data_IF_444612174531
#
_entry.id   IF_444612174531
#
_cell.length_a   1.000
_cell.length_b   1.000
_cell.length_c   1.000
_cell.angle_alpha   90.00
_cell.angle_beta   90.00
_cell.angle_gamma   90.00
#
_symmetry.space_group_name_H-M   'P 1'
#
loop_
_entity.id
_entity.type
_entity.pdbx_description
1 polymer ?
#
# COMPACT_ATOMS: atom_id res chain seq x y z
N UNK A 1 32.50 -44.12 38.22
CA UNK A 1 31.69 -43.96 36.61
C UNK A 1 30.94 -42.54 36.38
N UNK A 2 31.32 -41.58 36.06
CA UNK A 2 30.39 -40.18 36.30
C UNK A 2 30.32 -39.87 34.73
N UNK A 3 29.53 -39.79 34.45
CA UNK A 3 28.93 -39.62 32.77
C UNK A 3 27.81 -38.38 33.19
N UNK A 4 28.47 -36.98 33.04
CA UNK A 4 27.79 -35.74 32.77
C UNK A 4 27.08 -36.04 32.11
N UNK A 5 25.48 -35.40 32.11
CA UNK A 5 24.69 -34.75 31.63
C UNK A 5 24.75 -33.40 31.03
N UNK A 6 25.60 -32.99 30.20
CA UNK A 6 25.94 -31.62 29.95
C UNK A 6 24.78 -30.64 29.34
N UNK A 7 24.40 -29.42 29.93
CA UNK A 7 23.46 -28.78 29.21
C UNK A 7 23.54 -28.22 28.13
N UNK A 8 22.35 -28.56 26.92
CA UNK A 8 22.86 -28.18 25.89
C UNK A 8 21.96 -26.74 26.31
N UNK A 9 23.29 -26.01 26.32
CA UNK A 9 22.64 -24.39 26.50
C UNK A 9 23.24 -23.84 24.40
N UNK A 10 21.85 -23.86 23.80
CA UNK A 10 21.50 -22.78 22.94
C UNK A 10 20.97 -22.02 23.16
N UNK A 11 21.34 -20.35 22.72
CA UNK A 11 20.79 -19.67 23.54
C UNK A 11 19.16 -19.11 23.33
N UNK A 12 18.61 -20.04 23.66
CA UNK A 12 17.20 -20.09 23.22
C UNK A 12 16.01 -18.98 23.78
N UNK A 13 15.67 -18.40 23.90
CA UNK A 13 13.94 -17.56 24.21
C UNK A 13 13.13 -18.87 24.56
N UNK A 14 13.30 -18.94 26.11
CA UNK A 14 11.92 -19.57 26.66
C UNK A 14 10.50 -18.64 26.20
N UNK A 15 10.20 -19.52 25.52
CA UNK A 15 8.32 -19.16 24.59
C UNK A 15 7.89 -19.88 25.60
N UNK A 16 6.64 -19.34 25.93
CA UNK A 16 5.34 -20.12 26.37
C UNK A 16 4.52 -21.06 25.47
N UNK A 17 4.97 -20.94 24.36
CA UNK A 17 4.05 -22.22 23.24
C UNK A 17 4.89 -21.79 22.25
N UNK A 18 4.85 -23.23 21.53
CA UNK A 18 5.59 -23.61 20.20
C UNK A 18 5.14 -22.92 18.84
N UNK A 19 3.53 -22.83 18.71
CA UNK A 19 3.12 -22.14 17.72
C UNK A 19 1.77 -21.72 17.80
N UNK A 20 1.81 -20.48 17.75
CA UNK A 20 0.73 -19.31 17.77
C UNK A 20 0.10 -19.39 16.41
N UNK A 21 -1.90 -19.21 16.71
CA UNK A 21 -2.01 -18.25 15.49
C UNK A 21 -2.49 -17.04 16.05
N UNK A 22 -2.74 -16.27 15.16
CA UNK A 22 -3.69 -14.21 15.49
C UNK A 22 -4.70 -14.62 13.96
N UNK A 23 -5.77 -14.73 13.94
CA UNK A 23 -6.63 -14.55 12.92
C UNK A 23 -7.22 -13.48 13.40
N UNK A 24 -7.33 -13.23 11.88
CA UNK A 24 -8.73 -11.46 11.61
C UNK A 24 -9.09 -11.48 10.36
N UNK A 25 -9.84 -10.23 9.91
CA UNK A 25 -10.03 -9.81 8.62
C UNK A 25 -9.07 -8.63 8.27
N UNK A 26 -8.77 -8.27 9.16
CA UNK A 26 -7.58 -7.13 9.43
C UNK A 26 -7.95 -5.80 8.34
N UNK A 27 -9.20 -5.43 8.06
CA UNK A 27 -9.78 -4.35 7.30
C UNK A 27 -10.06 -3.30 7.87
N UNK A 28 -9.12 -2.34 8.17
CA UNK A 28 -7.39 -2.16 7.81
C UNK A 28 -6.68 -3.22 8.89
N UNK A 29 -5.70 -3.27 8.91
CA UNK A 29 -4.42 -3.58 10.09
C UNK A 29 -4.47 -2.31 10.49
N UNK A 30 -3.81 -2.11 12.22
CA UNK A 30 -4.05 -0.94 12.87
C UNK A 30 -2.99 -1.59 13.98
N UNK A 31 -2.76 -0.03 15.29
CA UNK A 31 -2.10 -0.40 16.17
C UNK A 31 -2.22 -1.25 17.21
N UNK A 32 -3.91 -1.74 17.70
CA UNK A 32 -4.77 -2.90 18.19
C UNK A 32 -4.14 -4.27 17.21
N UNK A 33 -4.27 -4.27 16.29
CA UNK A 33 -4.20 -5.42 15.78
C UNK A 33 -2.01 -5.49 16.06
N UNK A 34 -1.85 -4.89 15.44
CA UNK A 34 -0.10 -4.61 15.87
C UNK A 34 0.05 -5.32 17.14
N UNK A 35 -0.37 -4.97 18.08
CA UNK A 35 -0.22 -5.46 19.76
C UNK A 35 -0.07 -6.81 19.72
N UNK A 36 -1.45 -7.23 19.49
CA UNK A 36 -2.41 -8.38 18.92
C UNK A 36 -1.10 -9.38 18.85
N UNK A 37 -0.34 -9.34 17.33
CA UNK A 37 0.51 -9.91 17.06
C UNK A 37 1.66 -9.98 17.37
N UNK A 38 2.26 -8.75 17.66
CA UNK A 38 3.23 -8.36 18.17
C UNK A 38 3.92 -9.38 19.95
N UNK A 39 2.29 -9.13 20.34
CA UNK A 39 2.57 -10.11 21.72
C UNK A 39 2.24 -12.07 21.56
N UNK A 40 1.54 -11.93 20.66
CA UNK A 40 1.26 -13.18 20.39
C UNK A 40 3.13 -13.93 19.80
N UNK A 41 3.90 -13.29 18.85
CA UNK A 41 5.14 -14.05 18.95
C UNK A 41 6.38 -13.08 19.80
N UNK A 42 6.05 -12.65 20.97
CA UNK A 42 7.20 -12.48 21.66
C UNK A 42 7.06 -14.02 22.66
N UNK A 43 5.68 -14.16 22.52
CA UNK A 43 5.53 -15.51 23.49
C UNK A 43 5.78 -17.26 23.02
N UNK A 44 5.85 -16.96 21.87
CA UNK A 44 6.10 -18.66 21.08
C UNK A 44 7.00 -18.32 20.22
N UNK A 45 7.34 -19.78 19.87
CA UNK A 45 8.80 -20.20 19.02
C UNK A 45 8.49 -19.46 17.53
N UNK A 46 7.05 -19.81 17.13
CA UNK A 46 6.44 -19.84 15.86
C UNK A 46 4.93 -18.88 16.02
N UNK A 47 4.49 -17.98 14.86
CA UNK A 47 3.62 -17.51 15.19
C UNK A 47 3.28 -17.30 13.55
N UNK A 48 1.40 -17.49 13.61
CA UNK A 48 1.23 -17.84 11.92
C UNK A 48 0.02 -16.52 11.85
N UNK A 49 -0.01 -15.23 11.37
CA UNK A 49 -1.14 -14.46 11.51
C UNK A 49 -1.44 -14.75 10.00
N UNK A 50 -3.52 -15.07 10.07
CA UNK A 50 -4.13 -15.61 9.01
C UNK A 50 -5.11 -14.48 9.01
N UNK A 51 -4.74 -14.21 7.71
CA UNK A 51 -5.62 -13.07 7.19
C UNK A 51 -6.60 -13.87 6.28
N UNK A 52 -7.99 -13.71 7.12
CA UNK A 52 -9.53 -14.44 6.29
C UNK A 52 -9.79 -12.97 5.57
N UNK A 53 -10.45 -12.67 4.57
CA UNK A 53 -10.93 -11.46 3.79
C UNK A 53 -12.26 -12.35 3.10
N UNK A 54 -13.16 -11.47 3.05
CA UNK A 54 -14.46 -11.30 1.94
C UNK A 54 -14.26 -10.92 0.89
N UNK A 55 -14.40 -11.40 0.06
CA UNK A 55 -14.56 -10.73 -1.47
C UNK A 55 -15.70 -9.61 -1.81
N UNK A 56 -16.37 -9.15 -0.63
CA UNK A 56 -17.55 -8.10 -0.34
C UNK A 56 -16.54 -7.10 -0.09
N UNK A 57 -15.39 -7.18 0.84
CA UNK A 57 -14.87 -5.80 1.11
C UNK A 57 -13.33 -5.75 0.11
N UNK A 58 -13.86 -3.95 0.50
CA UNK A 58 -13.58 -3.24 -0.70
C UNK A 58 -11.42 -2.89 -0.33
N UNK A 59 -11.20 -3.56 0.60
CA UNK A 59 -9.17 -3.43 0.09
C UNK A 59 -8.99 -4.86 0.38
N UNK A 60 -8.24 -5.13 -0.93
CA UNK A 60 -8.00 -5.99 -0.99
C UNK A 60 -7.60 -7.45 -0.15
N UNK A 61 -7.36 -8.05 -0.28
CA UNK A 61 -6.69 -9.46 0.92
C UNK A 61 -5.08 -9.27 0.57
N UNK A 62 -4.88 -9.09 -1.15
CA UNK A 62 -3.00 -8.94 -1.00
C UNK A 62 -2.69 -7.55 -0.38
N UNK A 63 -3.19 -6.67 -0.51
CA UNK A 63 -2.66 -5.57 0.15
C UNK A 63 -2.61 -5.58 1.73
N UNK A 64 -3.64 -6.50 2.37
CA UNK A 64 -4.03 -6.75 4.15
C UNK A 64 -2.78 -7.45 3.96
N UNK A 65 -2.26 -8.37 3.32
CA UNK A 65 -1.28 -9.27 3.85
C UNK A 65 0.40 -8.42 3.26
N UNK A 66 0.28 -7.98 2.62
CA UNK A 66 1.72 -7.35 2.11
C UNK A 66 2.05 -5.84 3.39
N UNK A 67 1.05 -5.40 3.82
CA UNK A 67 1.40 -4.29 5.02
C UNK A 67 1.72 -4.96 5.95
N UNK A 68 0.94 -6.17 6.38
CA UNK A 68 1.14 -6.71 7.73
C UNK A 68 2.75 -7.19 7.75
N UNK A 69 2.80 -8.28 6.56
CA UNK A 69 3.81 -8.70 5.88
C UNK A 69 5.11 -7.85 6.21
N UNK A 70 4.98 -6.33 5.45
CA UNK A 70 5.70 -5.10 5.63
C UNK A 70 6.46 -4.58 7.14
N UNK A 71 5.14 -4.75 8.13
CA UNK A 71 5.39 -3.90 10.09
C UNK A 71 5.79 -5.36 9.90
N UNK A 72 5.44 -6.38 9.97
CA UNK A 72 6.57 -7.71 11.08
C UNK A 72 7.44 -8.29 9.95
N UNK A 73 7.81 -7.86 9.27
CA UNK A 73 9.07 -8.30 8.26
C UNK A 73 10.40 -8.50 9.10
N UNK A 74 10.57 -7.91 10.55
CA UNK A 74 11.83 -8.56 11.25
C UNK A 74 11.54 -9.32 12.56
N UNK A 75 10.53 -9.91 12.09
CA UNK A 75 9.95 -10.62 13.67
C UNK A 75 10.16 -12.32 13.60
N UNK A 76 10.89 -12.15 14.31
CA UNK A 76 11.41 -14.09 14.21
C UNK A 76 10.39 -15.15 14.26
N UNK A 77 10.47 -15.95 12.95
CA UNK A 77 8.76 -16.81 13.86
C UNK A 77 7.56 -16.75 13.18
N UNK A 78 7.44 -15.32 12.84
CA UNK A 78 6.10 -14.67 12.47
C UNK A 78 6.09 -15.14 11.07
N UNK A 79 5.01 -15.27 10.51
CA UNK A 79 4.72 -15.62 8.70
C UNK A 79 2.91 -15.01 8.90
N UNK A 80 2.52 -14.33 8.12
CA UNK A 80 1.72 -13.80 7.62
C UNK A 80 0.95 -14.49 6.38
N UNK A 81 -0.13 -15.14 6.16
CA UNK A 81 -0.79 -15.71 5.45
C UNK A 81 -2.49 -15.32 5.28
N UNK A 82 -2.94 -15.30 4.19
CA UNK A 82 -3.60 -15.20 3.78
C UNK A 82 -5.14 -16.13 2.76
N UNK A 83 -6.26 -16.01 2.91
CA UNK A 83 -7.04 -16.85 2.06
C UNK A 83 -8.58 -16.25 1.76
N UNK A 84 -9.10 -16.02 1.18
CA UNK A 84 -10.82 -16.16 1.05
C UNK A 84 -11.35 -16.85 1.71
N UNK A 85 -12.35 -16.39 2.80
CA UNK A 85 -13.54 -17.28 3.37
C UNK A 85 -14.69 -16.27 2.87
N UNK A 86 -15.62 -16.50 2.32
CA UNK A 86 -16.84 -15.93 1.80
C UNK A 86 -18.09 -16.77 2.47
N UNK A 87 -17.43 -17.86 3.13
CA UNK A 87 -18.83 -18.54 4.19
C UNK A 87 -19.98 -16.92 4.92
N UNK A 88 -21.00 -17.79 5.35
CA UNK A 88 -22.24 -16.91 5.80
C UNK A 88 -21.27 -16.93 7.78
N UNK A 89 -21.41 -15.66 8.24
CA UNK A 89 -21.28 -15.89 9.60
C UNK A 89 -22.43 -16.14 10.17
N UNK A 90 -22.32 -17.08 10.85
CA UNK A 90 -22.92 -17.80 12.45
C UNK A 90 -22.15 -18.42 13.58
N UNK A 91 -22.31 -17.86 14.40
CA UNK A 91 -21.36 -17.86 15.74
C UNK A 91 -22.42 -19.16 16.71
N UNK A 92 -23.65 -19.64 16.12
CA UNK A 92 -24.40 -20.15 16.72
C UNK A 92 -24.63 -21.67 16.16
N UNK A 93 -24.00 -21.77 14.93
CA UNK A 93 -24.00 -22.92 13.80
C UNK A 93 -22.60 -23.44 13.58
N UNK A 94 -22.70 -24.82 14.14
CA UNK A 94 -21.57 -25.65 14.50
C UNK A 94 -20.99 -26.03 12.90
N UNK A 95 -22.32 -26.39 12.00
CA UNK A 95 -21.60 -26.32 10.38
C UNK A 95 -21.01 -24.96 10.08
N UNK A 96 -21.30 -24.17 10.30
CA UNK A 96 -21.01 -22.40 9.80
C UNK A 96 -19.46 -23.16 10.32
N UNK A 97 -19.36 -22.73 11.61
CA UNK A 97 -17.80 -22.99 11.84
C UNK A 97 -17.27 -23.68 11.54
N UNK A 98 -17.64 -25.49 11.67
CA UNK A 98 -16.74 -26.21 10.87
C UNK A 98 -16.05 -25.19 9.11
N UNK A 99 -16.58 -24.36 8.39
CA UNK A 99 -16.52 -24.32 7.14
C UNK A 99 -15.16 -23.38 7.43
N UNK A 100 -15.53 -22.12 8.63
CA UNK A 100 -14.43 -21.17 8.72
C UNK A 100 -13.53 -22.39 8.97
N UNK A 101 -13.32 -22.99 10.24
CA UNK A 101 -12.51 -24.28 10.23
C UNK A 101 -11.14 -25.10 9.65
N UNK A 102 -11.76 -25.10 8.67
CA UNK A 102 -11.70 -25.53 7.53
C UNK A 102 -10.71 -24.90 6.55
N UNK A 103 -11.04 -23.37 6.58
CA UNK A 103 -10.20 -22.38 5.82
C UNK A 103 -9.03 -22.16 6.88
N UNK A 104 -9.16 -21.81 8.14
CA UNK A 104 -7.88 -21.96 8.98
C UNK A 104 -7.73 -23.15 9.06
N UNK A 105 -7.62 -24.24 8.98
CA UNK A 105 -6.61 -25.26 8.56
C UNK A 105 -5.87 -25.73 7.51
N UNK A 106 -6.55 -25.47 6.42
CA UNK A 106 -6.25 -24.93 5.13
C UNK A 106 -4.63 -23.62 5.31
N UNK A 107 -4.75 -22.98 6.07
CA UNK A 107 -3.81 -21.95 6.08
C UNK A 107 -2.91 -21.99 6.85
N UNK A 108 -2.84 -22.94 8.01
CA UNK A 108 -1.95 -23.39 8.84
C UNK A 108 -1.76 -24.62 8.33
N UNK A 109 -1.91 -25.52 7.52
CA UNK A 109 -1.09 -26.74 6.67
C UNK A 109 -0.05 -25.90 5.39
N UNK A 110 -0.79 -24.77 4.95
CA UNK A 110 0.25 -24.42 3.73
C UNK A 110 1.34 -23.19 4.79
N UNK A 111 1.09 -22.81 6.09
CA UNK A 111 1.84 -23.07 7.11
C UNK A 111 3.14 -24.09 7.19
N UNK A 112 2.92 -24.92 7.24
CA UNK A 112 3.49 -26.35 7.73
C UNK A 112 4.52 -26.56 6.60
N UNK A 113 3.76 -26.19 5.37
CA UNK A 113 4.65 -26.84 4.12
C UNK A 113 5.74 -25.79 3.89
N UNK A 114 5.22 -24.55 4.15
CA UNK A 114 6.45 -23.65 3.65
C UNK A 114 7.49 -23.60 4.62
N UNK A 115 6.89 -24.39 6.04
CA UNK A 115 8.63 -24.70 7.01
C UNK A 115 9.32 -25.84 6.45
N UNK A 116 8.57 -26.69 5.76
CA UNK A 116 8.99 -27.63 5.31
C UNK A 116 8.94 -28.76 5.99
N UNK A 117 7.79 -29.04 7.13
CA UNK A 117 7.69 -29.46 8.31
C UNK A 117 5.98 -29.94 8.38
N UNK A 118 5.41 -30.44 7.70
CA UNK A 118 3.95 -30.81 7.72
C UNK A 118 3.05 -31.16 8.83
N UNK A 119 4.38 -32.17 9.54
CA UNK A 119 3.44 -32.54 11.06
C UNK A 119 3.64 -31.99 12.02
N UNK A 120 3.83 -30.09 11.49
CA UNK A 120 3.68 -29.19 12.62
C UNK A 120 2.89 -28.14 12.24
N UNK A 121 1.81 -27.99 11.64
CA UNK A 121 0.41 -27.67 11.37
C UNK A 121 -0.22 -26.78 12.44
N UNK A 122 -0.28 -27.46 13.54
CA UNK A 122 -0.72 -28.08 14.75
C UNK A 122 -0.55 -26.57 15.57
N UNK A 123 -1.57 -25.70 15.79
CA UNK A 123 -1.41 -24.69 17.22
C UNK A 123 -1.64 -25.38 19.04
N UNK A 124 -0.78 -24.67 19.07
CA UNK A 124 -0.78 -25.06 20.85
C UNK A 124 -1.63 -23.83 21.78
N UNK A 125 -1.69 -22.51 20.52
CA UNK A 125 -2.24 -20.99 21.27
C UNK A 125 -2.73 -20.00 20.34
N UNK A 126 -3.93 -19.92 20.35
CA UNK A 126 -4.96 -19.07 19.89
C UNK A 126 -4.78 -17.89 20.71
N UNK A 127 -4.28 -16.68 20.06
CA UNK A 127 -4.31 -15.35 20.47
C UNK A 127 -5.73 -14.68 19.88
N UNK A 128 -6.50 -13.72 20.75
CA UNK A 128 -7.23 -12.78 19.75
C UNK A 128 -7.45 -11.90 21.03
N UNK A 129 -8.20 -10.71 20.79
CA UNK A 129 -8.86 -9.79 21.78
C UNK A 129 -10.67 -10.19 21.72
N UNK A 130 -10.76 -11.26 21.40
CA UNK A 130 -12.51 -10.98 20.95
C UNK A 130 -13.13 -12.81 22.19
N UNK A 131 -14.06 -12.97 22.52
CA UNK A 131 -14.54 -14.21 23.21
C UNK A 131 -14.73 -15.26 22.16
N UNK A 132 -14.74 -15.18 20.68
CA UNK A 132 -14.92 -16.39 19.65
C UNK A 132 -13.74 -17.09 19.85
N UNK A 133 -12.69 -16.07 20.26
CA UNK A 133 -11.32 -17.35 19.99
C UNK A 133 -11.23 -18.83 21.50
N UNK A 134 -12.30 -18.36 22.37
CA UNK A 134 -12.37 -19.25 23.32
C UNK A 134 -12.99 -20.81 22.42
N UNK A 135 -13.76 -20.40 21.56
CA UNK A 135 -14.68 -21.27 20.64
C UNK A 135 -13.53 -22.06 19.48
N UNK A 136 -12.82 -21.09 19.08
CA UNK A 136 -11.89 -21.11 17.83
C UNK A 136 -10.51 -22.62 18.42
N UNK A 137 -9.84 -22.05 20.17
CA UNK A 137 -9.27 -22.50 20.31
C UNK A 137 -9.46 -23.91 20.86
N UNK A 138 -10.69 -24.10 21.40
CA UNK A 138 -11.37 -25.74 21.90
C UNK A 138 -11.17 -26.43 20.62
N UNK A 139 -11.71 -26.04 19.34
CA UNK A 139 -11.49 -26.31 17.96
C UNK A 139 -10.31 -26.89 17.39
N UNK A 140 -9.16 -26.13 17.47
CA UNK A 140 -8.38 -26.45 17.04
C UNK A 140 -7.38 -27.40 18.44
N UNK A 141 -7.76 -27.89 19.25
CA UNK A 141 -7.12 -28.48 20.41
C UNK A 141 -5.77 -27.44 20.90
N UNK A 142 -6.17 -26.19 21.21
CA UNK A 142 -5.05 -24.76 21.70
C UNK A 142 -5.44 -24.44 22.91
N UNK A 143 -4.83 -23.61 23.41
CA UNK A 143 -4.81 -22.71 24.64
C UNK A 143 -5.54 -21.50 24.06
N UNK A 144 -6.54 -21.07 24.45
CA UNK A 144 -7.00 -19.62 24.38
C UNK A 144 -6.30 -18.37 24.93
N UNK A 145 -5.48 -17.35 24.37
CA UNK A 145 -4.76 -16.47 24.89
C UNK A 145 -5.49 -15.10 25.14
N UNK A 146 -6.40 -14.26 25.62
CA UNK A 146 -6.65 -12.95 25.45
C UNK A 146 -6.11 -11.97 25.70
N UNK A 147 -5.80 -11.22 24.97
CA UNK A 147 -5.16 -9.65 24.63
C UNK A 147 -6.09 -8.51 24.82
N UNK A 148 -5.60 -7.70 25.28
CA UNK A 148 -6.14 -6.47 25.84
C UNK A 148 -7.98 -5.95 25.22
N UNK A 149 -8.65 -7.32 25.86
CA UNK A 149 -10.30 -7.13 25.41
C UNK A 149 -10.85 -5.74 25.74
N UNK A 150 -10.59 -4.93 26.42
CA UNK A 150 -11.19 -3.89 26.82
C UNK A 150 -10.25 -2.95 25.90
N UNK A 151 -9.39 -2.97 25.34
CA UNK A 151 -8.99 -2.42 24.26
C UNK A 151 -8.06 -0.93 24.61
N UNK A 152 -8.03 -1.14 25.71
CA UNK A 152 -7.25 0.22 26.88
C UNK A 152 -6.18 0.14 26.34
N UNK A 153 -4.97 -0.59 25.98
CA UNK A 153 -3.45 0.05 25.48
C UNK A 153 -4.09 0.72 24.14
N UNK A 154 -4.98 -0.19 23.09
CA UNK A 154 -5.08 0.57 21.39
C UNK A 154 -6.99 0.61 21.96
N UNK A 155 -7.18 2.14 22.25
CA UNK A 155 -8.52 2.29 21.91
C UNK A 155 -8.63 2.69 20.47
N UNK A 156 -8.85 1.44 19.47
CA UNK A 156 -9.10 1.65 18.08
C UNK A 156 -9.65 0.21 17.61
N UNK A 157 -10.65 0.41 16.33
CA UNK A 157 -11.32 -1.07 16.14
C UNK A 157 -11.06 -0.54 14.23
N UNK A 158 -10.99 -1.55 13.82
CA UNK A 158 -11.35 -1.29 11.85
C UNK A 158 -12.37 -0.70 11.22
N UNK A 159 -13.44 -0.87 11.98
CA UNK A 159 -14.75 0.21 11.71
C UNK A 159 -14.68 1.67 12.31
N UNK A 160 -14.23 1.63 13.27
CA UNK A 160 -13.87 3.08 13.22
C UNK A 160 -12.75 3.64 12.57
N UNK A 161 -11.91 2.63 12.29
CA UNK A 161 -10.87 3.52 11.07
C UNK A 161 -11.43 3.80 9.80
N UNK A 162 -12.40 2.56 8.82
CA UNK A 162 -13.08 2.81 7.89
C UNK A 162 -13.96 3.79 8.22
N UNK A 163 -14.79 4.25 9.52
CA UNK A 163 -15.52 5.19 9.40
C UNK A 163 -15.11 6.58 9.88
N UNK A 164 -13.80 6.98 9.99
CA UNK A 164 -13.17 7.65 10.24
C UNK A 164 -11.75 7.80 9.79
N UNK A 165 -11.30 7.79 8.67
CA UNK A 165 -9.92 7.45 8.15
C UNK A 165 -9.09 8.40 8.55
N UNK A 166 -9.32 9.82 8.96
CA UNK A 166 -8.65 11.18 8.66
C UNK A 166 -8.18 11.01 10.27
N UNK A 167 -9.56 11.15 11.24
CA UNK A 167 -8.87 10.74 12.31
C UNK A 167 -8.26 9.81 12.86
N UNK A 168 -8.62 8.88 12.59
CA UNK A 168 -8.14 7.30 12.69
C UNK A 168 -6.47 7.49 12.11
N UNK A 169 -6.31 7.90 11.29
CA UNK A 169 -4.98 7.90 11.12
C UNK A 169 -3.25 7.59 11.25
N UNK A 170 -3.52 8.56 12.84
CA UNK A 170 -2.08 7.84 13.84
C UNK A 170 -2.20 6.68 13.93
N UNK A 171 -3.12 5.71 13.94
CA UNK A 171 -3.34 4.19 14.91
C UNK A 171 -3.02 3.41 13.73
N UNK A 172 -2.87 3.87 12.43
CA UNK A 172 -2.17 2.94 11.11
C UNK A 172 -0.92 2.38 11.32
N UNK A 173 -0.48 1.21 10.95
CA UNK A 173 0.58 1.34 10.43
C UNK A 173 1.66 2.08 9.61
N UNK A 174 2.77 2.31 9.29
CA UNK A 174 3.16 2.59 8.58
C UNK A 174 3.27 2.21 7.28
N UNK A 175 3.15 0.89 6.73
CA UNK A 175 2.75 0.36 5.53
C UNK A 175 1.10 0.26 5.19
N UNK A 176 0.39 -0.34 6.42
CA UNK A 176 -1.11 0.58 5.74
C UNK A 176 -1.58 1.65 5.67
N UNK A 177 -0.65 3.09 5.78
CA UNK A 177 -0.84 4.35 5.79
C UNK A 177 0.11 4.36 4.24
N UNK A 178 1.00 3.98 4.10
CA UNK A 178 1.10 3.93 2.69
C UNK A 178 0.17 3.47 1.70
N UNK A 179 -0.06 2.17 1.52
CA UNK A 179 -1.14 1.60 0.80
C UNK A 179 -2.49 2.13 1.16
N UNK A 180 -2.99 3.02 1.94
CA UNK A 180 -3.98 3.52 2.13
C UNK A 180 -4.29 4.96 1.72
N UNK A 181 -3.23 5.89 1.28
CA UNK A 181 -3.11 6.58 1.15
C UNK A 181 -3.54 7.44 -0.36
N UNK A 182 -4.86 8.60 -0.44
CA UNK A 182 -5.36 9.26 -1.53
C UNK A 182 -4.06 9.78 -2.08
N UNK A 183 -3.86 9.05 -3.18
CA UNK A 183 -2.48 9.93 -4.35
C UNK A 183 -3.60 10.48 -5.13
N UNK A 184 -2.91 12.11 -5.30
CA UNK A 184 -3.37 12.69 -6.07
C UNK A 184 -1.96 13.37 -6.81
N UNK A 185 -2.34 12.95 -8.17
CA UNK A 185 -1.03 12.94 -9.31
C UNK A 185 -1.59 14.33 -10.38
N UNK A 186 -0.81 15.08 -10.48
CA UNK A 186 -0.85 16.05 -11.34
C UNK A 186 -0.07 15.56 -12.24
N UNK A 187 -0.46 15.68 -13.42
CA UNK A 187 0.27 15.28 -14.63
C UNK A 187 0.31 16.53 -16.06
N UNK A 188 1.10 16.47 -16.93
CA UNK A 188 0.92 17.19 -18.24
C UNK A 188 2.42 17.20 -18.77
N UNK A 189 2.35 17.54 -20.06
CA UNK A 189 3.76 17.95 -21.19
C UNK A 189 4.13 19.00 -20.38
N UNK A 190 5.89 18.94 -21.24
CA UNK A 190 6.48 20.33 -20.32
C UNK A 190 6.15 21.38 -20.72
N UNK A 191 6.04 22.53 -20.21
CA UNK A 191 5.28 24.22 -19.59
C UNK A 191 3.99 23.98 -19.93
N UNK A 192 3.70 22.95 -18.77
CA UNK A 192 1.58 23.50 -18.61
C UNK A 192 1.69 23.69 -17.29
N UNK A 193 2.48 23.80 -16.84
CA UNK A 193 2.22 24.38 -15.31
C UNK A 193 1.47 23.27 -13.88
N UNK A 194 2.16 21.96 -14.41
CA UNK A 194 1.84 20.77 -13.55
C UNK A 194 2.61 21.20 -12.20
N UNK A 195 4.01 21.66 -12.13
CA UNK A 195 4.25 21.94 -10.90
C UNK A 195 4.39 23.06 -10.25
N UNK A 196 3.31 24.17 -10.60
CA UNK A 196 2.84 25.09 -10.28
C UNK A 196 1.48 24.30 -9.36
N UNK A 197 0.84 24.13 -10.34
CA UNK A 197 -0.59 23.57 -9.80
C UNK A 197 -0.43 22.26 -8.70
N UNK A 198 0.03 21.77 -8.94
CA UNK A 198 0.59 20.52 -7.73
C UNK A 198 1.01 20.95 -6.35
N UNK A 199 2.15 22.15 -6.47
CA UNK A 199 2.26 22.73 -5.09
C UNK A 199 1.01 23.32 -4.95
N UNK A 200 0.35 24.64 -5.40
CA UNK A 200 -0.85 25.38 -5.06
C UNK A 200 -1.93 24.49 -4.25
N UNK A 201 -1.47 23.39 -4.85
CA UNK A 201 -3.04 21.99 -4.26
C UNK A 201 -2.54 21.95 -3.03
N UNK A 202 -1.36 20.99 -3.09
CA UNK A 202 -0.41 20.32 -1.51
C UNK A 202 -0.90 21.72 -0.31
N UNK A 203 -0.64 23.02 -1.31
CA UNK A 203 -0.44 24.01 0.10
C UNK A 203 -2.33 23.79 0.28
N UNK A 204 -2.99 24.00 -0.70
CA UNK A 204 -4.35 24.58 -0.39
C UNK A 204 -5.16 23.21 0.41
N UNK A 205 -4.80 21.60 0.16
CA UNK A 205 -5.63 20.64 0.96
C UNK A 205 -4.09 20.55 2.20
N UNK A 206 -3.46 21.33 2.65
CA UNK A 206 -2.40 21.09 3.83
C UNK A 206 -1.72 19.71 4.26
N UNK A 207 -1.23 19.22 2.40
CA UNK A 207 -0.72 17.99 2.24
C UNK A 207 0.12 18.32 2.07
N UNK A 208 0.97 17.06 1.98
CA UNK A 208 2.73 16.90 1.70
C UNK A 208 2.61 16.57 0.05
N UNK A 209 3.61 17.41 -0.78
CA UNK A 209 4.09 17.30 -1.77
C UNK A 209 5.00 16.73 -2.54
N UNK A 210 5.23 15.84 -3.38
CA UNK A 210 6.46 15.31 -3.93
C UNK A 210 6.91 15.48 -5.62
N UNK A 211 7.85 16.40 -5.73
CA UNK A 211 8.02 17.04 -7.10
C UNK A 211 8.50 15.76 -8.20
N UNK A 212 8.52 16.13 -9.39
CA UNK A 212 8.50 15.05 -9.96
C UNK A 212 10.36 14.68 -10.84
N UNK A 213 10.69 13.48 -10.39
CA UNK A 213 11.90 13.29 -9.95
C UNK A 213 12.45 13.33 -11.55
N UNK A 214 11.85 13.08 -12.69
CA UNK A 214 12.37 12.72 -13.99
C UNK A 214 13.14 14.08 -14.39
N UNK A 215 13.34 15.65 -14.09
CA UNK A 215 14.24 16.28 -14.25
C UNK A 215 15.01 16.22 -13.33
N UNK A 216 15.14 16.09 -12.32
CA UNK A 216 16.53 15.42 -11.16
C UNK A 216 17.11 14.43 -12.24
N UNK A 217 16.81 13.63 -12.67
CA UNK A 217 17.40 12.06 -12.97
C UNK A 217 18.29 12.83 -14.99
N UNK A 218 17.60 13.34 -15.21
CA UNK A 218 18.21 14.51 -16.26
C UNK A 218 19.10 15.34 -16.03
N UNK A 219 19.47 16.00 -14.79
CA UNK A 219 20.18 16.67 -14.66
C UNK A 219 21.51 15.56 -13.82
N UNK A 220 21.19 14.75 -12.97
CA UNK A 220 22.11 13.76 -13.11
C UNK A 220 22.75 12.81 -13.84
N UNK A 221 22.03 12.52 -15.14
CA UNK A 221 22.65 12.27 -16.12
C UNK A 221 23.45 12.99 -17.20
N UNK A 222 23.26 14.22 -17.13
CA UNK A 222 24.43 15.21 -17.88
C UNK A 222 25.64 15.21 -17.12
N UNK A 223 25.38 15.62 -15.60
CA UNK A 223 26.50 15.31 -15.23
C UNK A 223 27.12 14.19 -15.21
N UNK A 224 26.75 13.19 -15.06
CA UNK A 224 27.16 11.54 -15.17
C UNK A 224 27.78 11.65 -16.87
N UNK A 225 27.32 11.98 -17.87
CA UNK A 225 27.78 11.84 -19.24
C UNK A 225 28.96 13.13 -19.34
N UNK A 226 29.02 14.27 -18.81
CA UNK A 226 29.92 15.34 -18.50
C UNK A 226 31.34 14.37 -18.47
N UNK A 227 31.24 12.89 -17.59
CA UNK A 227 32.58 12.50 -17.25
C UNK A 227 33.40 11.56 -18.11
N UNK A 228 32.84 11.37 -19.08
CA UNK A 228 33.00 10.64 -20.45
C UNK A 228 33.32 12.10 -22.09
N UNK A 229 32.20 12.89 -21.66
CA UNK A 229 32.63 14.14 -22.60
C UNK A 229 32.46 15.33 -21.89
N UNK A 230 33.26 16.16 -21.43
CA UNK A 230 33.30 17.57 -20.62
C UNK A 230 32.14 18.76 -21.83
N UNK A 231 32.35 18.20 -23.24
CA UNK A 231 31.17 19.07 -23.95
C UNK A 231 29.96 18.43 -23.96
N UNK A 232 29.62 17.09 -23.25
CA UNK A 232 27.85 17.30 -23.41
C UNK A 232 26.90 17.96 -23.28
N UNK A 233 25.90 18.10 -23.75
CA UNK A 233 24.40 18.96 -23.75
C UNK A 233 23.53 17.97 -23.26
N UNK A 234 22.25 18.30 -22.87
CA UNK A 234 21.03 17.56 -23.06
C UNK A 234 20.64 16.94 -23.73
N UNK A 235 21.00 17.71 -25.23
CA UNK A 235 20.32 16.89 -26.75
C UNK A 235 21.32 15.82 -27.04
N UNK A 236 22.49 15.66 -26.60
CA UNK A 236 23.70 14.66 -26.46
C UNK A 236 23.29 13.47 -25.75
N UNK A 237 22.14 13.16 -24.68
CA UNK A 237 22.04 12.55 -23.96
C UNK A 237 21.33 11.61 -24.63
N UNK A 238 21.73 10.01 -24.59
CA UNK A 238 20.84 8.89 -25.04
C UNK A 238 20.31 8.26 -24.28
N UNK A 239 19.09 8.16 -24.22
CA UNK A 239 18.02 7.93 -23.69
C UNK A 239 17.49 5.95 -23.39
N UNK A 240 17.56 5.32 -22.35
CA UNK A 240 17.09 4.07 -22.33
C UNK A 240 16.29 3.76 -21.65
N UNK A 241 15.34 2.79 -21.74
CA UNK A 241 14.15 1.84 -20.84
C UNK A 241 14.79 1.65 -19.63
N UNK A 242 15.95 1.45 -19.37
CA UNK A 242 16.30 1.25 -17.68
C UNK A 242 16.58 3.03 -16.91
N UNK A 243 16.47 4.25 -17.67
CA UNK A 243 16.66 5.57 -17.18
C UNK A 243 14.72 5.41 -16.74
N UNK A 244 14.12 5.27 -17.39
CA UNK A 244 12.93 5.34 -17.12
C UNK A 244 12.32 4.64 -15.96
N UNK A 245 12.94 3.13 -16.17
CA UNK A 245 12.78 2.24 -14.84
C UNK A 245 13.33 2.93 -13.54
N UNK A 246 14.39 3.83 -13.89
CA UNK A 246 14.90 4.28 -12.50
C UNK A 246 14.08 5.38 -12.06
N UNK A 247 13.15 5.95 -12.88
CA UNK A 247 12.72 7.34 -12.54
C UNK A 247 11.54 6.55 -11.89
N UNK A 248 10.72 5.65 -12.61
CA UNK A 248 9.54 5.34 -12.26
C UNK A 248 9.62 4.80 -10.79
N UNK A 249 10.57 3.81 -10.11
CA UNK A 249 10.86 3.44 -9.01
C UNK A 249 11.37 4.70 -7.92
N UNK A 250 12.02 4.96 -8.59
CA UNK A 250 12.49 6.67 -7.46
C UNK A 250 11.40 7.68 -7.20
N UNK A 251 10.35 7.94 -8.37
CA UNK A 251 9.32 8.47 -7.85
C UNK A 251 8.26 7.69 -7.15
N UNK A 252 8.00 6.70 -7.44
CA UNK A 252 7.68 5.38 -5.95
C UNK A 252 8.23 5.92 -4.51
N UNK A 253 9.38 5.49 -4.65
CA UNK A 253 9.65 5.81 -3.38
C UNK A 253 9.76 6.72 -2.51
N UNK A 254 9.97 8.04 -3.42
CA UNK A 254 9.75 9.60 -2.61
C UNK A 254 8.42 9.75 -2.54
N UNK A 255 7.59 9.05 -2.82
CA UNK A 255 5.71 8.80 -2.71
C UNK A 255 5.10 8.49 -1.64
N UNK A 256 5.96 7.12 -1.52
CA UNK A 256 5.83 6.13 -0.37
C UNK A 256 6.55 6.95 0.87
N UNK A 257 7.77 7.63 0.59
CA UNK A 257 8.40 8.20 1.84
C UNK A 257 7.65 8.98 2.37
N UNK A 258 6.90 10.00 1.55
CA UNK A 258 6.02 11.25 1.41
C UNK A 258 4.90 11.35 2.60
N UNK A 259 4.59 10.15 2.06
CA UNK A 259 2.95 10.09 3.06
C UNK A 259 2.77 9.80 4.56
N UNK A 260 2.40 11.35 5.29
CA UNK A 260 2.24 11.56 6.42
C UNK A 260 0.73 11.41 6.71
N UNK A 261 0.02 11.94 5.90
CA UNK A 261 -1.74 12.06 6.20
C UNK A 261 -2.73 11.42 5.06
N UNK A 262 -3.07 11.47 5.08
CA UNK A 262 -4.73 10.66 4.27
C UNK A 262 -3.93 11.06 2.72
N UNK A 263 -3.82 11.88 2.21
CA UNK A 263 -3.92 12.77 0.96
C UNK A 263 -2.56 13.07 0.85
N UNK A 264 -1.93 13.07 -0.49
CA UNK A 264 -0.78 13.26 -0.78
C UNK A 264 -0.67 13.77 -2.33
N UNK A 265 0.18 14.72 -2.81
CA UNK A 265 -0.29 15.17 -4.29
C UNK A 265 1.68 15.17 -5.15
N UNK A 266 1.21 14.75 -5.95
CA UNK A 266 2.65 14.16 -6.68
C UNK A 266 2.21 14.98 -7.86
N UNK A 267 3.44 15.70 -8.18
CA UNK A 267 4.12 16.03 -9.34
C UNK A 267 4.72 14.88 -10.16
N UNK A 268 3.73 14.10 -11.53
CA UNK A 268 4.07 13.13 -11.59
C UNK A 268 3.98 12.09 -10.85
N UNK A 269 4.18 10.74 -11.46
CA UNK A 269 3.90 9.17 -11.16
C UNK A 269 4.56 8.27 -11.67
N UNK A 270 4.93 7.02 -11.33
CA UNK A 270 5.52 5.87 -11.70
C UNK A 270 4.99 5.48 -13.31
N UNK A 271 3.39 5.92 -13.49
CA UNK A 271 3.01 5.71 -14.75
C UNK A 271 3.43 6.53 -15.89
N UNK A 272 3.46 7.50 -15.22
CA UNK A 272 3.51 8.86 -16.12
C UNK A 272 5.34 8.76 -16.95
N UNK A 273 6.22 7.88 -16.22
CA UNK A 273 7.32 7.86 -16.56
C UNK A 273 7.48 6.52 -17.84
N UNK A 274 6.29 6.12 -17.90
CA UNK A 274 6.32 5.06 -19.59
C UNK A 274 6.03 6.08 -20.31
N UNK A 275 4.87 7.21 -20.16
CA UNK A 275 4.05 8.23 -21.54
C UNK A 275 5.44 8.54 -22.06
N UNK A 276 6.19 9.43 -20.62
CA UNK A 276 7.92 10.18 -20.90
C UNK A 276 8.94 8.99 -21.57
N UNK A 277 8.82 7.93 -21.23
CA UNK A 277 9.94 6.66 -21.82
C UNK A 277 9.07 6.74 -23.63
N UNK A 278 8.02 6.81 -23.85
CA UNK A 278 7.45 7.10 -25.30
C UNK A 278 7.94 8.07 -26.35
N UNK A 279 7.90 9.12 -25.82
CA UNK A 279 8.84 10.43 -26.06
C UNK A 279 9.84 10.12 -26.45
N UNK A 280 10.74 9.96 -25.78
CA UNK A 280 12.13 9.63 -25.81
C UNK A 280 12.78 8.09 -26.40
N UNK A 281 11.64 7.25 -26.11
CA UNK A 281 12.21 6.13 -27.02
C UNK A 281 11.47 5.82 -28.24
N UNK A 282 10.60 6.81 -28.75
CA UNK A 282 9.90 6.87 -29.76
C UNK A 282 8.89 5.61 -30.01
N UNK A 283 8.95 4.21 -29.03
CA UNK A 283 7.65 3.73 -29.05
C UNK A 283 7.11 3.43 -27.48
N UNK A 284 5.86 2.68 -27.52
CA UNK A 284 5.57 2.37 -25.96
C UNK A 284 6.19 1.44 -25.52
N UNK A 285 6.93 1.03 -23.95
CA UNK A 285 7.56 0.58 -23.03
C UNK A 285 6.57 0.27 -21.85
N UNK A 286 6.07 -0.97 -21.92
CA UNK A 286 5.27 -0.91 -20.79
C UNK A 286 5.44 -1.83 -19.61
N UNK A 287 7.23 -2.13 -19.67
CA UNK A 287 7.96 -2.68 -18.67
C UNK A 287 8.64 -1.55 -17.96
N UNK A 288 8.58 -0.29 -18.55
CA UNK A 288 8.81 0.53 -17.56
C UNK A 288 8.53 1.15 -16.10
N UNK A 289 7.11 0.50 -15.97
CA UNK A 289 6.62 0.45 -14.45
C UNK A 289 5.24 -0.43 -14.67
N UNK A 290 5.45 -1.89 -14.31
CA UNK A 290 4.35 -2.88 -14.56
C UNK A 290 3.41 -2.68 -13.34
N UNK A 291 4.04 -2.08 -12.35
CA UNK A 291 3.70 -2.77 -11.08
C UNK A 291 3.03 -0.78 -10.63
N UNK A 292 2.93 0.10 -11.98
CA UNK A 292 2.25 1.14 -11.21
C UNK A 292 1.07 1.40 -10.60
N UNK A 293 1.03 2.02 -9.11
CA UNK A 293 -0.04 2.12 -8.18
C UNK A 293 -1.15 2.96 -9.36
N UNK A 294 -2.43 2.69 -8.86
CA UNK A 294 -3.67 3.26 -8.96
C UNK A 294 -3.57 4.43 -8.26
N UNK A 295 -3.75 5.80 -8.55
CA UNK A 295 -3.67 6.90 -7.44
C UNK A 295 -5.35 7.19 -6.97
N UNK A 296 -5.62 7.88 -6.21
CA UNK A 296 -7.21 8.53 -6.10
C UNK A 296 -7.63 9.29 -7.22
N UNK A 297 -6.88 10.24 -7.81
CA UNK A 297 -7.04 11.14 -8.84
C UNK A 297 -6.03 11.71 -9.76
N UNK A 298 -6.14 11.16 -10.78
CA UNK A 298 -5.10 12.33 -12.07
C UNK A 298 -5.77 13.56 -12.69
N UNK A 299 -4.74 14.27 -12.25
CA UNK A 299 -5.31 15.49 -13.01
C UNK A 299 -4.24 15.79 -14.33
N UNK A 300 -5.07 16.23 -14.98
CA UNK A 300 -4.09 16.46 -16.60
C UNK A 300 -4.30 18.08 -16.92
N UNK A 301 -2.96 18.52 -16.89
CA UNK A 301 -2.60 20.14 -17.04
C UNK A 301 -3.11 20.14 -18.57
N UNK A 302 -3.56 21.13 -18.89
CA UNK A 302 -3.97 21.76 -20.68
C UNK A 302 -2.63 22.16 -20.79
N UNK A 303 -1.98 22.38 -21.98
CA UNK A 303 -1.03 23.24 -22.93
C UNK A 303 -1.68 24.42 -23.64
N UNK A 304 -2.93 24.64 -23.64
CA UNK A 304 -3.89 25.81 -24.33
C UNK A 304 -3.44 26.98 -23.19
N UNK A 305 -3.50 28.34 -23.33
CA UNK A 305 -3.45 29.18 -23.16
C UNK A 305 -2.24 29.35 -21.59
N UNK A 306 -1.19 28.41 -22.14
CA UNK A 306 -0.21 28.82 -21.20
C UNK A 306 1.32 28.79 -22.28
N UNK A 307 1.66 29.95 -21.57
CA UNK A 307 3.19 30.62 -22.67
C UNK A 307 4.28 29.04 -22.32
N UNK A 308 4.79 28.52 -23.74
CA UNK A 308 6.26 28.01 -23.31
C UNK A 308 7.71 28.78 -22.89
N UNK A 309 7.70 28.12 -22.13
CA UNK A 309 8.77 28.50 -21.05
C UNK A 309 10.12 27.90 -21.64
N UNK A 310 11.59 28.42 -21.95
CA UNK A 310 12.31 27.58 -22.09
C UNK A 310 13.35 27.65 -20.98
N UNK A 311 13.73 26.73 -20.39
CA UNK A 311 14.58 26.34 -18.96
C UNK A 311 15.76 26.12 -19.25
N UNK A 312 15.92 25.64 -20.36
CA UNK A 312 16.87 24.85 -21.03
C UNK A 312 17.45 23.56 -20.90
N UNK A 313 15.89 22.98 -20.84
CA UNK A 313 15.71 21.06 -20.70
C UNK A 313 14.82 20.94 -21.38
N UNK A 314 14.22 22.05 -21.87
CA UNK A 314 12.45 21.56 -22.66
C UNK A 314 13.20 21.45 -24.24
N UNK A 315 12.32 20.37 -24.54
CA UNK A 315 12.60 19.72 -25.85
C UNK A 315 11.80 20.89 -27.19
N UNK A 316 10.36 20.75 -26.65
CA UNK A 316 10.22 22.33 -28.21
C UNK A 316 8.40 22.17 -27.32
N UNK A 317 7.90 23.70 -27.75
CA UNK A 317 6.64 23.92 -27.79
C UNK A 317 5.41 22.83 -28.47
N UNK A 318 5.89 22.23 -29.83
CA UNK A 318 5.20 21.77 -30.67
C UNK A 318 4.89 20.29 -30.19
N UNK A 319 5.34 19.98 -28.64
CA UNK A 319 5.17 18.37 -28.79
C UNK A 319 4.30 18.34 -27.80
N UNK A 320 4.29 19.78 -27.25
CA UNK A 320 3.15 19.55 -25.85
C UNK A 320 1.49 19.26 -26.78
N UNK A 321 1.28 19.07 -27.56
CA UNK A 321 -0.20 19.01 -27.89
C UNK A 321 0.02 16.83 -28.25
N UNK A 322 0.67 16.84 -28.79
CA UNK A 322 0.71 15.37 -28.64
C UNK A 322 0.67 14.66 -27.32
N UNK A 323 1.73 14.98 -26.77
CA UNK A 323 2.44 14.34 -25.69
C UNK A 323 1.06 14.75 -24.57
N UNK A 324 0.16 15.89 -25.04
CA UNK A 324 -1.08 15.82 -23.84
C UNK A 324 -2.34 14.79 -24.46
N UNK A 325 -1.90 14.53 -25.55
CA UNK A 325 -2.88 13.27 -26.09
C UNK A 325 -2.38 11.91 -26.02
N UNK A 326 -1.18 11.64 -25.59
CA UNK A 326 -1.14 10.25 -25.05
C UNK A 326 -1.55 10.06 -23.73
N UNK A 327 -1.18 11.13 -22.80
CA UNK A 327 -1.62 11.16 -21.32
C UNK A 327 -2.97 11.03 -21.62
N UNK A 328 -3.54 11.66 -21.98
CA UNK A 328 -5.51 11.72 -22.49
C UNK A 328 -5.98 9.92 -23.00
N UNK A 329 -5.52 9.75 -23.49
CA UNK A 329 -5.47 8.12 -23.87
C UNK A 329 -5.07 7.23 -22.93
N UNK A 330 -4.03 7.21 -22.61
CA UNK A 330 -3.53 7.05 -21.30
C UNK A 330 -4.42 6.53 -20.32
N UNK A 331 -4.80 8.06 -19.98
CA UNK A 331 -5.37 7.67 -18.66
C UNK A 331 -7.09 6.96 -19.03
N UNK A 332 -7.50 7.23 -20.24
CA UNK A 332 -8.50 6.58 -20.59
C UNK A 332 -8.90 5.47 -20.65
N UNK A 333 -7.43 5.01 -20.60
CA UNK A 333 -6.96 3.07 -20.37
C UNK A 333 -7.53 2.83 -19.38
N UNK A 334 -6.91 3.85 -18.18
CA UNK A 334 -6.57 3.24 -16.73
C UNK A 334 -7.37 2.48 -15.90
N UNK A 335 -8.39 3.11 -16.02
CA UNK A 335 -9.93 2.84 -15.35
C UNK A 335 -9.88 3.97 -13.81
N UNK A 336 -9.14 4.60 -13.70
CA UNK A 336 -8.77 5.82 -12.72
C UNK A 336 -10.00 7.35 -12.69
N UNK A 337 -10.29 7.68 -11.69
CA UNK A 337 -10.90 8.92 -12.25
C UNK A 337 -10.05 9.72 -12.32
N UNK A 338 -9.75 11.01 -13.35
CA UNK A 338 -9.06 12.12 -13.73
C UNK A 338 -9.81 13.06 -14.33
N UNK A 339 -9.12 14.14 -14.63
CA UNK A 339 -9.48 15.34 -14.91
C UNK A 339 -8.74 16.21 -15.92
N UNK A 340 -9.12 16.66 -16.95
CA UNK A 340 -8.63 18.19 -17.66
C UNK A 340 -8.31 19.01 -16.84
N UNK A 341 -7.44 20.16 -16.98
CA UNK A 341 -7.73 21.21 -16.06
C UNK A 341 -7.48 22.20 -17.02
N UNK A 342 -8.59 23.61 -17.12
CA UNK A 342 -7.81 24.67 -18.35
C UNK A 342 -8.20 26.02 -18.02
N UNK A 343 -7.58 26.93 -18.75
CA UNK A 343 -7.78 28.09 -17.80
C UNK A 343 -6.85 28.59 -17.49
N UNK A 344 -6.84 29.88 -16.46
CA UNK A 344 -5.32 30.26 -15.52
C UNK A 344 -5.36 29.36 -14.46
N UNK A 345 -4.24 29.95 -13.52
CA UNK A 345 -3.61 29.43 -12.66
C UNK A 345 -5.07 28.88 -10.93
N UNK A 346 -5.93 29.84 -11.48
CA UNK A 346 -7.18 30.20 -10.10
C UNK A 346 -8.24 29.36 -10.23
N UNK A 347 -8.09 28.99 -11.73
CA UNK A 347 -9.17 28.11 -12.46
C UNK A 347 -8.74 27.08 -12.18
N UNK A 348 -7.45 26.50 -12.72
CA UNK A 348 -6.85 25.22 -12.50
C UNK A 348 -7.00 24.50 -10.93
N UNK A 349 -6.31 25.76 -9.88
CA UNK A 349 -6.76 25.41 -8.81
C UNK A 349 -7.99 24.76 -8.19
N UNK A 350 -8.86 25.86 -9.08
CA UNK A 350 -10.46 25.50 -8.34
C UNK A 350 -11.33 24.17 -9.01
N UNK A 351 -10.47 24.25 -10.44
CA UNK A 351 -11.21 22.85 -10.54
C UNK A 351 -10.40 21.37 -10.06
N UNK A 352 -9.40 21.46 -9.45
CA UNK A 352 -8.42 20.35 -9.42
C UNK A 352 -9.44 20.16 -7.55
N UNK A 353 -9.48 21.35 -6.81
CA UNK A 353 -10.16 20.73 -5.46
C UNK A 353 -10.80 20.43 -5.61
N UNK A 354 -12.01 20.86 -6.47
CA UNK A 354 -13.14 20.00 -6.30
C UNK A 354 -13.45 18.94 -6.90
N UNK A 355 -12.36 18.08 -8.19
CA UNK A 355 -12.43 17.01 -8.55
C UNK A 355 -11.64 16.26 -7.18
N UNK A 356 -10.73 16.70 -6.45
CA UNK A 356 -10.04 16.08 -5.04
C UNK A 356 -10.83 15.67 -3.99
N UNK A 357 -11.75 16.40 -3.65
CA UNK A 357 -12.84 16.23 -3.01
C UNK A 357 -13.94 15.20 -3.22
N UNK A 358 -14.15 15.15 -4.63
CA UNK A 358 -15.25 14.18 -4.92
C UNK A 358 -14.32 12.63 -4.72
N UNK A 359 -12.71 12.76 -5.64
CA UNK A 359 -12.06 11.65 -5.69
C UNK A 359 -11.90 10.93 -3.80
N UNK A 360 -11.21 11.62 -2.76
CA UNK A 360 -10.65 11.38 -1.52
C UNK A 360 -11.86 10.92 -0.87
N UNK A 361 -13.25 11.15 -1.27
CA UNK A 361 -14.59 11.14 -0.26
C UNK A 361 -15.01 9.75 -1.37
N UNK A 362 -14.62 9.63 -2.38
CA UNK A 362 -14.96 8.09 -3.11
C UNK A 362 -13.65 6.67 -2.63
N UNK A 363 -12.54 7.40 -2.18
CA UNK A 363 -11.10 6.37 -2.27
C UNK A 363 -11.61 6.33 -0.67
N UNK A 364 -12.14 6.24 0.29
CA UNK A 364 -11.99 6.70 1.35
C UNK A 364 -13.42 5.70 1.95
N UNK A 365 -14.37 5.12 0.92
CA UNK A 365 -15.43 4.44 0.77
C UNK A 365 -15.13 2.69 0.82
N UNK A 366 -15.45 2.45 1.99
CA UNK A 366 -15.40 0.93 2.31
C UNK A 366 -16.66 0.40 2.74
N UNK A 367 -16.45 -0.87 1.75
CA UNK A 367 -17.41 -1.95 2.29
C UNK A 367 -17.82 -2.32 3.95
N UNK A 368 -19.07 -2.23 3.96
CA UNK A 368 -19.25 -3.04 5.09
C UNK A 368 -18.20 -4.90 5.17
N UNK A 369 -18.11 -5.28 6.22
CA UNK A 369 -17.77 -6.80 6.03
C UNK A 369 -18.93 -7.73 6.60
N UNK A 370 -18.87 -8.77 6.18
CA UNK A 370 -20.27 -9.82 6.46
C UNK A 370 -20.44 -9.83 8.24
N UNK A 371 -21.56 -10.02 8.28
CA UNK A 371 -21.94 -10.02 9.67
C UNK A 371 -23.25 -11.28 9.91
N UNK A 372 -22.71 -11.47 11.12
CA UNK A 372 -24.21 -12.10 11.34
C UNK A 372 -25.41 -11.69 11.58
N UNK A 373 -26.35 -12.70 11.08
CA UNK A 373 -27.80 -12.25 11.23
C UNK A 373 -28.37 -11.71 12.64
N UNK A 374 -28.73 -10.37 12.40
CA UNK A 374 -29.57 -9.78 13.70
C UNK A 374 -28.45 -8.69 14.27
N UNK A 375 -26.49 -8.45 13.82
CA UNK A 375 -25.97 -7.84 14.81
C UNK A 375 -25.96 -6.85 14.22
N UNK A 376 -25.95 -5.53 13.63
CA UNK A 376 -25.75 -4.11 13.01
C UNK A 376 -24.71 -3.74 13.95
N UNK A 377 -23.68 -3.61 13.17
CA UNK A 377 -21.98 -2.94 13.38
C UNK A 377 -22.11 -2.33 14.00
#
# INVERSE_FOLDING_TARGET
>A
MDEGAAPRRTGGRVTDFDHALVLGKFYPPHAGHHHLIRTAAARSRRTTVTVLASSVESIPLADRVSWLRAEHAGTPGLVVLGDVDDHEMDFHSDPVWELHMGVARAVLARRAILDGDPASAAVDAVFSSERYGDEMAKRLGARHVLVDVDRGAFPVSGTAVRADPRGQWGRLGRATRVGLCARIVVLGAESTGTTTLSRDLADALGAPWVPEYGREHTELKLVAARAFDRGATVDDLVWTVGDFQDVARRQRELADAAVDGPVLVCDNDPWAATVWGHRYLGAPHPDIAPDAHRPALYLLTDHVGVPFEQDGWRDGEHLRAWMTDLFRDGLARRGVPWRLVTGSPEERLRQALAACEEAVAAHFRFADPMAPPGDPH
#
